data_IF_349404200786
#
_entry.id   IF_349404200786
#
_cell.length_a   1.000
_cell.length_b   1.000
_cell.length_c   1.000
_cell.angle_alpha   90.00
_cell.angle_beta   90.00
_cell.angle_gamma   90.00
#
_symmetry.space_group_name_H-M   'P 1'
#
loop_
_entity.id
_entity.type
_entity.pdbx_description
1 polymer ?
#
# COMPACT_ATOMS: atom_id res chain seq x y z
N UNK A 1 39.59 50.64 -19.31
CA UNK A 1 38.88 51.84 -19.26
C UNK A 1 38.54 52.18 -20.48
N UNK A 2 37.46 52.18 -21.05
CA UNK A 2 37.24 52.97 -22.17
C UNK A 2 35.28 52.90 -22.32
N UNK A 3 34.65 53.75 -21.29
CA UNK A 3 33.85 55.21 -22.24
C UNK A 3 32.22 54.67 -23.30
N UNK A 4 31.52 54.54 -22.67
CA UNK A 4 30.25 54.72 -23.45
C UNK A 4 30.29 55.46 -24.45
N UNK A 5 29.67 54.97 -25.57
CA UNK A 5 29.11 56.13 -26.25
C UNK A 5 27.52 55.32 -26.90
N UNK A 6 25.91 55.29 -26.91
CA UNK A 6 25.29 56.24 -27.08
C UNK A 6 24.83 55.74 -28.47
N UNK A 7 23.00 55.04 -28.20
CA UNK A 7 21.83 55.40 -29.13
C UNK A 7 21.71 55.04 -30.79
N UNK A 8 21.41 54.15 -30.33
CA UNK A 8 19.88 53.71 -31.24
C UNK A 8 18.58 53.57 -30.94
N UNK A 9 17.75 54.52 -29.99
CA UNK A 9 16.64 53.78 -29.69
C UNK A 9 16.09 54.09 -31.66
N UNK A 10 15.35 53.30 -32.17
CA UNK A 10 13.65 53.71 -32.95
C UNK A 10 13.45 52.26 -33.36
N UNK A 11 12.04 52.32 -33.24
CA UNK A 11 10.71 51.33 -33.62
C UNK A 11 10.99 50.07 -32.76
N UNK A 12 9.65 49.62 -31.95
CA UNK A 12 8.71 49.72 -32.03
C UNK A 12 7.74 49.00 -31.19
N UNK A 13 6.93 49.93 -30.63
CA UNK A 13 5.85 49.51 -29.74
C UNK A 13 4.96 48.34 -30.69
N UNK A 14 5.31 47.01 -30.03
CA UNK A 14 4.39 46.04 -30.97
C UNK A 14 3.94 44.89 -29.24
N UNK A 15 2.52 45.31 -29.22
CA UNK A 15 1.93 44.29 -28.55
C UNK A 15 2.25 43.83 -26.86
N UNK A 16 2.29 44.62 -26.16
CA UNK A 16 1.48 44.46 -25.06
C UNK A 16 0.33 43.12 -24.81
N UNK A 17 0.38 42.27 -23.96
CA UNK A 17 -0.54 41.22 -23.82
C UNK A 17 -0.50 39.74 -24.63
N UNK A 18 0.30 39.29 -24.10
CA UNK A 18 -0.26 37.61 -23.55
C UNK A 18 0.39 37.76 -22.21
N UNK A 19 -0.59 37.69 -21.02
CA UNK A 19 0.19 37.35 -19.74
C UNK A 19 0.05 35.74 -19.56
N UNK A 20 0.31 35.30 -18.64
CA UNK A 20 0.24 34.65 -17.47
C UNK A 20 -0.34 33.34 -18.16
N UNK A 21 0.69 32.25 -18.92
CA UNK A 21 0.04 30.53 -18.84
C UNK A 21 0.82 29.95 -17.84
N UNK A 22 0.20 29.78 -16.76
CA UNK A 22 0.84 28.43 -16.20
C UNK A 22 0.66 26.94 -16.81
N UNK A 23 2.08 26.26 -16.20
CA UNK A 23 1.56 25.19 -17.09
C UNK A 23 1.03 24.16 -15.93
N UNK A 24 -0.23 23.91 -15.98
CA UNK A 24 -0.54 22.84 -15.27
C UNK A 24 -0.99 21.63 -15.99
N UNK A 25 0.17 20.78 -16.04
CA UNK A 25 -0.17 19.26 -16.56
C UNK A 25 -0.70 18.32 -15.60
N UNK A 26 -1.53 18.63 -15.33
CA UNK A 26 -2.67 18.19 -14.36
C UNK A 26 -3.92 17.38 -15.10
N UNK A 27 -3.79 15.94 -16.11
CA UNK A 27 -5.20 15.43 -16.18
C UNK A 27 -5.52 14.93 -15.20
N UNK A 28 -6.59 15.74 -14.59
CA UNK A 28 -7.76 14.86 -14.11
C UNK A 28 -8.50 14.30 -15.09
N UNK A 29 -8.53 12.43 -14.47
CA UNK A 29 -9.10 11.91 -15.48
C UNK A 29 -10.60 12.09 -14.99
N UNK A 30 -11.55 12.66 -15.51
CA UNK A 30 -13.04 13.16 -15.47
C UNK A 30 -13.96 11.58 -15.13
N UNK A 31 -14.22 11.72 -13.90
CA UNK A 31 -15.77 10.71 -12.93
C UNK A 31 -16.55 11.18 -14.23
N UNK A 32 -17.70 10.55 -14.86
CA UNK A 32 -19.16 10.47 -15.08
C UNK A 32 -19.19 9.27 -14.80
N UNK A 33 -20.93 9.58 -13.93
CA UNK A 33 -21.37 8.96 -13.12
C UNK A 33 -22.52 7.96 -14.50
N UNK A 34 -23.12 6.72 -14.00
CA UNK A 34 -24.20 5.98 -14.75
C UNK A 34 -24.75 5.20 -13.20
N UNK A 35 -25.02 5.98 -13.08
CA UNK A 35 -26.20 5.94 -11.90
C UNK A 35 -27.04 4.79 -12.54
N UNK A 36 -27.49 3.30 -12.45
CA UNK A 36 -28.79 2.60 -12.05
C UNK A 36 -28.06 1.28 -11.32
N UNK A 37 -27.78 0.86 -10.89
CA UNK A 37 -27.98 -0.31 -10.02
C UNK A 37 -28.07 -0.41 -8.62
N UNK A 38 -29.39 -0.47 -8.17
CA UNK A 38 -29.80 -0.35 -7.01
C UNK A 38 -28.74 -1.41 -6.49
N UNK A 39 -28.27 -1.62 -5.04
CA UNK A 39 -28.44 -2.43 -4.37
C UNK A 39 -29.28 -3.32 -3.92
N UNK A 40 -29.35 -4.04 -4.40
CA UNK A 40 -30.47 -5.24 -3.44
C UNK A 40 -29.89 -5.21 -1.85
N UNK A 41 -29.99 -4.81 -1.12
CA UNK A 41 -29.70 -5.29 0.06
C UNK A 41 -30.22 -6.43 0.50
N UNK A 42 -30.12 -7.48 -0.01
CA UNK A 42 -30.12 -8.46 0.43
C UNK A 42 -29.49 -8.66 2.16
N UNK A 43 -30.66 -8.25 3.32
CA UNK A 43 -30.64 -8.60 4.24
C UNK A 43 -30.42 -9.81 4.29
N UNK A 44 -29.51 -10.67 4.38
CA UNK A 44 -28.85 -12.19 5.27
C UNK A 44 -27.41 -11.61 5.85
N UNK A 45 -26.93 -11.99 7.04
CA UNK A 45 -25.98 -11.83 7.51
C UNK A 45 -24.70 -12.90 7.32
N UNK A 46 -24.11 -12.69 6.34
CA UNK A 46 -22.74 -13.35 5.86
C UNK A 46 -21.91 -12.50 5.95
N UNK A 47 -21.58 -12.54 7.73
CA UNK A 47 -20.18 -11.82 7.76
C UNK A 47 -19.43 -11.91 7.12
N UNK A 48 -19.27 -11.28 5.81
CA UNK A 48 -18.01 -11.37 4.92
C UNK A 48 -16.79 -11.35 5.45
N UNK A 49 -16.55 -12.06 5.99
CA UNK A 49 -15.13 -12.51 5.96
C UNK A 49 -14.04 -12.59 5.42
N UNK A 50 -13.35 -11.23 5.18
CA UNK A 50 -12.28 -10.92 4.35
C UNK A 50 -11.22 -12.48 3.83
N UNK A 51 -10.71 -12.76 2.86
CA UNK A 51 -10.22 -13.57 2.57
C UNK A 51 -8.78 -13.09 2.94
N UNK A 52 -8.44 -13.94 3.92
CA UNK A 52 -6.89 -13.60 4.52
C UNK A 52 -5.91 -13.96 3.41
N UNK A 53 -5.02 -13.02 2.77
CA UNK A 53 -3.61 -13.22 2.49
C UNK A 53 -2.92 -14.88 2.82
N UNK A 54 -2.30 -15.63 2.29
CA UNK A 54 -1.77 -16.65 2.52
C UNK A 54 -0.34 -16.16 2.23
N UNK A 55 0.69 -17.35 2.65
CA UNK A 55 1.99 -17.22 1.45
C UNK A 55 2.10 -17.48 0.45
N UNK A 56 3.25 -16.81 -0.25
CA UNK A 56 2.27 -17.31 -1.84
C UNK A 56 3.71 -18.35 -2.06
N UNK A 57 4.64 -18.92 -0.96
CA UNK A 57 4.99 -20.40 -1.44
C UNK A 57 4.68 -20.70 0.11
N UNK A 58 4.94 -22.26 0.03
CA UNK A 58 5.06 -23.28 1.14
C UNK A 58 5.94 -22.94 2.11
N UNK A 59 5.35 -22.80 3.62
CA UNK A 59 6.29 -22.45 4.76
C UNK A 59 5.58 -24.05 6.10
N UNK A 60 6.44 -24.28 6.69
CA UNK A 60 5.96 -24.90 7.88
C UNK A 60 6.04 -23.96 9.19
N UNK A 61 5.09 -23.93 10.18
CA UNK A 61 5.02 -23.31 10.73
C UNK A 61 4.89 -24.11 12.56
N UNK A 62 5.95 -23.85 13.33
CA UNK A 62 5.53 -24.75 14.45
C UNK A 62 5.61 -24.23 16.05
N UNK A 63 5.41 -23.80 17.07
CA UNK A 63 4.93 -23.28 17.75
C UNK A 63 5.97 -23.45 18.70
N UNK A 64 7.19 -22.65 19.78
CA UNK A 64 7.30 -23.38 20.61
C UNK A 64 7.68 -21.99 22.02
N UNK A 65 7.19 -22.74 22.66
CA UNK A 65 6.65 -21.19 23.82
C UNK A 65 5.99 -20.11 23.16
N UNK A 66 6.71 -19.00 23.32
CA UNK A 66 6.08 -17.39 23.18
C UNK A 66 6.63 -17.18 21.78
N UNK A 67 7.04 -17.73 20.98
CA UNK A 67 7.91 -17.98 19.27
C UNK A 67 7.00 -18.89 18.61
N UNK A 68 7.02 -18.45 16.89
CA UNK A 68 6.71 -19.02 16.15
C UNK A 68 8.22 -19.62 15.27
N UNK A 69 8.15 -20.79 15.02
CA UNK A 69 9.62 -21.48 14.33
C UNK A 69 9.26 -21.29 12.73
N UNK A 70 9.68 -20.56 12.22
CA UNK A 70 8.79 -21.05 10.34
C UNK A 70 9.98 -21.30 9.62
N UNK A 71 9.69 -22.31 9.07
CA UNK A 71 10.57 -23.12 8.09
C UNK A 71 10.00 -22.54 6.77
N UNK A 72 11.16 -22.18 5.78
CA UNK A 72 10.65 -21.63 4.73
C UNK A 72 11.78 -21.71 3.63
N UNK A 73 11.29 -22.65 2.49
CA UNK A 73 12.39 -22.92 1.10
C UNK A 73 12.87 -21.95 0.22
N UNK A 74 12.47 -20.66 0.78
CA UNK A 74 12.40 -19.14 -0.36
C UNK A 74 12.29 -18.10 0.95
N UNK A 75 12.63 -16.87 -0.17
CA UNK A 75 12.68 -15.88 0.49
C UNK A 75 11.13 -15.12 0.55
N UNK A 76 10.54 -14.69 1.25
CA UNK A 76 9.06 -14.09 1.18
C UNK A 76 8.96 -13.76 2.36
N UNK A 77 7.32 -13.26 2.48
CA UNK A 77 6.47 -12.15 3.26
C UNK A 77 5.82 -13.01 3.82
N UNK A 78 5.32 -13.31 5.08
CA UNK A 78 4.20 -14.22 5.98
C UNK A 78 3.25 -12.92 6.24
N UNK A 79 2.50 -12.95 5.53
CA UNK A 79 1.18 -11.85 6.60
C UNK A 79 0.47 -12.95 8.13
N UNK A 80 0.18 -11.89 8.96
CA UNK A 80 -0.16 -12.48 10.18
C UNK A 80 -1.29 -11.73 10.02
N UNK A 81 -2.60 -12.14 10.65
CA UNK A 81 -3.68 -11.51 11.35
C UNK A 81 -3.74 -11.74 12.74
N UNK A 82 -4.81 -10.98 12.63
CA UNK A 82 -5.48 -10.90 14.02
C UNK A 82 -6.63 -12.31 14.04
N UNK A 83 -6.89 -12.90 15.42
CA UNK A 83 -7.97 -13.62 15.68
C UNK A 83 -9.29 -13.34 14.82
N UNK A 84 -9.51 -12.10 14.35
CA UNK A 84 -10.32 -11.83 13.79
C UNK A 84 -10.14 -11.19 12.11
N UNK A 85 -9.40 -11.88 11.80
CA UNK A 85 -9.01 -11.72 10.67
C UNK A 85 -8.28 -10.22 10.55
N UNK A 86 -8.09 -9.64 11.20
CA UNK A 86 -7.55 -7.99 10.81
C UNK A 86 -6.01 -8.24 10.54
N UNK A 87 -5.77 -7.21 9.80
CA UNK A 87 -3.90 -7.24 9.06
C UNK A 87 -3.58 -6.26 10.31
N UNK A 88 -2.34 -7.39 10.93
CA UNK A 88 -1.49 -7.08 12.14
C UNK A 88 -0.18 -6.65 11.59
N UNK A 89 0.85 -7.57 10.74
CA UNK A 89 1.94 -7.61 10.45
C UNK A 89 2.04 -8.57 9.04
N UNK A 90 3.61 -7.92 8.78
CA UNK A 90 3.51 -8.74 7.59
C UNK A 90 5.37 -9.44 8.50
N UNK A 91 5.71 -10.58 8.26
CA UNK A 91 7.43 -10.35 8.64
C UNK A 91 7.67 -11.55 6.76
N UNK A 92 9.14 -10.32 7.23
CA UNK A 92 10.24 -11.26 6.16
C UNK A 92 10.88 -12.60 6.54
N UNK A 93 10.28 -13.06 5.68
CA UNK A 93 10.99 -14.93 6.08
C UNK A 93 12.37 -14.69 4.78
N UNK A 94 13.64 -15.32 5.75
CA UNK A 94 14.32 -15.98 4.70
C UNK A 94 14.56 -17.04 4.73
N UNK A 95 14.99 -17.86 3.36
CA UNK A 95 15.34 -19.08 3.13
C UNK A 95 15.90 -19.81 4.55
N UNK A 96 15.42 -21.39 5.10
CA UNK A 96 15.73 -21.66 6.64
C UNK A 96 14.85 -21.29 7.49
N UNK A 97 15.27 -21.56 8.85
CA UNK A 97 14.85 -20.91 9.83
C UNK A 97 14.71 -19.53 10.32
N UNK A 98 13.10 -19.26 10.55
CA UNK A 98 13.13 -18.24 11.08
C UNK A 98 12.38 -17.86 12.44
N UNK A 99 13.23 -17.12 13.14
CA UNK A 99 11.89 -17.02 14.71
C UNK A 99 10.68 -15.57 14.65
N UNK A 100 9.77 -15.81 14.44
CA UNK A 100 9.01 -14.85 14.76
C UNK A 100 8.57 -14.88 16.55
N UNK A 101 9.45 -13.64 17.24
CA UNK A 101 8.60 -13.34 18.52
C UNK A 101 8.63 -11.92 18.78
N UNK A 102 7.97 -10.96 19.90
CA UNK A 102 7.49 -10.51 19.78
C UNK A 102 6.48 -10.38 19.56
N UNK A 103 5.76 -10.98 19.32
CA UNK A 103 4.38 -10.38 19.14
C UNK A 103 3.55 -10.69 20.40
N UNK A 104 2.43 -9.81 20.83
CA UNK A 104 1.67 -9.34 21.72
C UNK A 104 1.35 -10.84 22.48
N UNK A 105 0.66 -11.65 23.73
CA UNK A 105 -0.42 -12.44 23.92
C UNK A 105 -1.67 -11.98 23.24
N UNK A 106 -1.64 -13.02 22.53
CA UNK A 106 -3.36 -13.11 21.56
C UNK A 106 -3.11 -14.76 20.59
N UNK A 107 -4.08 -13.96 19.95
CA UNK A 107 -4.46 -15.32 19.56
C UNK A 107 -3.96 -14.81 17.48
N UNK A 108 -3.14 -15.28 16.64
CA UNK A 108 -2.76 -14.62 15.68
C UNK A 108 -3.57 -15.77 14.48
N UNK A 109 -3.83 -15.22 13.33
CA UNK A 109 -4.09 -16.24 12.17
C UNK A 109 -3.01 -15.88 11.12
N UNK A 110 -1.90 -16.90 10.71
CA UNK A 110 -0.88 -17.04 9.50
C UNK A 110 -0.70 -18.37 9.12
N UNK A 111 -1.42 -18.24 7.61
CA UNK A 111 -1.42 -18.86 6.80
C UNK A 111 -2.81 -19.83 6.94
N UNK A 112 -3.64 -19.21 7.19
CA UNK A 112 -5.06 -19.84 7.79
C UNK A 112 -4.87 -20.75 8.52
N UNK A 113 -4.39 -20.39 9.82
CA UNK A 113 -3.60 -21.54 11.02
C UNK A 113 -4.15 -20.53 12.17
N UNK A 114 -4.31 -20.84 13.09
CA UNK A 114 -4.73 -20.63 14.76
C UNK A 114 -3.56 -20.57 15.48
N UNK A 115 -2.64 -19.50 15.89
CA UNK A 115 -1.70 -19.42 16.59
C UNK A 115 -1.96 -18.89 17.88
N UNK A 116 -1.71 -19.00 18.93
CA UNK A 116 -1.50 -18.33 19.79
C UNK A 116 -0.53 -18.30 21.30
N UNK A 117 -0.23 -17.24 21.45
CA UNK A 117 0.99 -16.71 22.02
C UNK A 117 0.50 -16.56 23.35
N UNK A 118 0.78 -17.14 24.51
CA UNK A 118 0.55 -17.01 25.71
C UNK A 118 1.73 -16.76 26.79
#
# INVERSE_FOLDING_TARGET
MYKHFRNLIFAGIALVAVALLPVHAASQVQRNDTLSRQPVLTQQGSEVHPRMMTSPLPVSIRQQGRQLCVQSRYNQLLPVYTENGTFYTAVRLSKGTNWISGLPKGSYLINNRKFTIY
#
